data_IF_694026079410
#
_entry.id   IF_694026079410
#
_cell.length_a   1.000
_cell.length_b   1.000
_cell.length_c   1.000
_cell.angle_alpha   90.00
_cell.angle_beta   90.00
_cell.angle_gamma   90.00
#
_symmetry.space_group_name_H-M   'P 1'
#
loop_
_entity.id
_entity.type
_entity.pdbx_description
1 polymer ?
#
# COMPACT_ATOMS: atom_id res chain seq x y z
N UNK A 1 -12.10 20.51 -10.55
CA UNK A 1 -12.27 19.82 -11.72
C UNK A 1 -11.13 18.70 -11.07
N UNK A 2 -11.56 17.40 -11.03
CA UNK A 2 -10.75 16.34 -10.76
C UNK A 2 -10.23 16.10 -11.99
N UNK A 3 -8.60 16.59 -11.77
CA UNK A 3 -7.37 16.25 -13.28
C UNK A 3 -7.73 14.56 -13.20
N UNK A 4 -8.10 13.91 -14.09
CA UNK A 4 -7.82 12.41 -14.71
C UNK A 4 -6.45 11.77 -14.11
N UNK A 5 -6.59 10.50 -13.98
CA UNK A 5 -5.02 10.07 -13.63
C UNK A 5 -4.30 9.58 -14.84
N UNK A 6 -4.87 9.92 -15.73
CA UNK A 6 -4.30 9.75 -16.94
C UNK A 6 -3.01 11.45 -17.31
N UNK A 7 -3.91 12.41 -16.60
CA UNK A 7 -3.17 13.50 -16.73
C UNK A 7 -2.03 13.50 -15.44
N UNK A 8 -2.37 13.24 -14.31
CA UNK A 8 -1.23 13.23 -13.40
C UNK A 8 -0.34 12.38 -13.39
N UNK A 9 -0.27 11.20 -14.12
CA UNK A 9 0.73 9.79 -14.33
C UNK A 9 1.71 10.67 -15.34
N UNK A 10 1.38 11.25 -16.91
CA UNK A 10 1.67 12.31 -17.66
C UNK A 10 2.67 13.53 -17.20
N UNK A 11 2.14 14.03 -16.11
CA UNK A 11 2.57 15.17 -15.47
C UNK A 11 3.73 14.93 -14.98
N UNK A 12 3.65 13.88 -13.63
CA UNK A 12 4.08 13.71 -12.49
C UNK A 12 5.23 12.31 -12.98
N UNK A 13 5.30 11.66 -14.07
CA UNK A 13 6.23 10.84 -14.53
C UNK A 13 6.57 9.58 -13.78
N UNK A 14 7.74 8.92 -13.73
CA UNK A 14 7.77 7.61 -12.79
C UNK A 14 7.39 7.96 -10.84
N UNK A 15 7.84 9.39 -10.31
CA UNK A 15 7.54 9.51 -8.90
C UNK A 15 5.35 9.41 -8.67
N UNK A 16 4.94 9.73 -10.20
CA UNK A 16 3.46 9.46 -9.93
C UNK A 16 2.79 8.45 -9.80
N UNK A 17 3.48 7.59 -10.86
CA UNK A 17 2.80 6.08 -10.37
C UNK A 17 3.64 5.27 -9.57
N UNK A 18 4.58 5.35 -8.76
CA UNK A 18 4.59 4.94 -7.27
C UNK A 18 3.36 5.46 -6.42
N UNK A 19 3.28 6.71 -6.38
CA UNK A 19 2.05 7.30 -5.80
C UNK A 19 1.07 6.28 -5.92
N UNK A 20 0.85 6.76 -6.93
CA UNK A 20 -0.23 5.81 -7.35
C UNK A 20 -0.56 4.41 -7.24
N UNK A 21 0.56 3.50 -7.37
CA UNK A 21 0.62 2.03 -7.21
C UNK A 21 0.46 2.24 -5.48
N UNK A 22 1.10 2.72 -4.19
CA UNK A 22 1.06 2.59 -3.48
C UNK A 22 -0.55 2.95 -2.54
N UNK A 23 -1.48 3.65 -3.12
CA UNK A 23 -2.61 4.25 -2.85
C UNK A 23 -3.49 3.08 -3.61
N UNK A 24 -3.45 2.67 -4.67
CA UNK A 24 -4.20 1.46 -5.02
C UNK A 24 -4.22 0.19 -4.47
N UNK A 25 -2.69 -0.24 -3.97
CA UNK A 25 -2.19 -1.42 -3.58
C UNK A 25 -2.54 -1.65 -2.01
N UNK A 26 -2.32 0.08 -1.25
CA UNK A 26 -2.36 -0.27 -0.11
C UNK A 26 -4.34 -0.02 0.55
N UNK A 27 -5.02 0.78 -0.13
CA UNK A 27 -6.13 0.97 -0.14
C UNK A 27 -7.43 0.02 -0.07
N UNK A 28 -7.25 -0.49 -0.80
CA UNK A 28 -8.08 -1.55 -1.47
C UNK A 28 -7.24 -3.00 -1.27
N UNK A 29 -8.51 -4.18 -0.98
CA UNK A 29 -8.07 -5.39 -0.25
C UNK A 29 -7.42 -6.02 -1.92
N UNK A 30 -8.21 -5.63 -3.30
CA UNK A 30 -8.04 -6.25 -4.46
C UNK A 30 -7.49 -4.79 -5.22
N UNK A 31 -6.24 -5.15 -6.27
CA UNK A 31 -5.86 -4.47 -7.32
C UNK A 31 -4.77 -5.26 -7.98
N UNK A 32 -5.11 -4.12 -9.55
CA UNK A 32 -4.88 -4.53 -10.44
C UNK A 32 -3.88 -3.44 -11.16
N UNK A 33 -2.64 -4.12 -11.94
CA UNK A 33 -2.05 -2.91 -12.93
C UNK A 33 -2.22 -3.24 -14.39
N UNK A 34 -2.54 -2.36 -15.20
CA UNK A 34 -2.68 -2.45 -16.86
C UNK A 34 -0.61 -2.59 -17.12
N UNK A 35 -1.06 -4.02 -18.82
CA UNK A 35 0.35 -4.05 -18.54
C UNK A 35 1.22 -2.65 -18.84
N UNK A 36 2.38 -2.23 -19.45
CA UNK A 36 3.01 -1.43 -19.58
C UNK A 36 2.87 -0.24 -18.31
N UNK A 37 2.15 -0.36 -17.48
CA UNK A 37 2.33 0.37 -15.85
C UNK A 37 3.47 0.34 -15.43
N UNK A 38 4.09 -0.77 -15.50
CA UNK A 38 5.60 -0.99 -14.54
C UNK A 38 6.70 -0.53 -15.21
N UNK A 39 6.88 -0.44 -16.65
CA UNK A 39 7.58 0.32 -17.32
C UNK A 39 7.21 1.99 -17.67
N UNK A 40 6.11 2.49 -16.78
CA UNK A 40 5.96 3.87 -16.67
C UNK A 40 5.53 4.29 -17.97
N UNK A 41 4.66 3.74 -18.68
CA UNK A 41 4.18 4.32 -20.30
C UNK A 41 3.20 5.10 -20.04
N UNK A 42 3.37 6.45 -20.23
CA UNK A 42 2.23 7.12 -20.56
C UNK A 42 2.09 8.26 -21.45
N UNK A 43 2.63 7.71 -22.70
CA UNK A 43 2.76 8.33 -23.88
C UNK A 43 0.98 8.63 -24.94
N UNK A 44 0.46 9.86 -24.64
CA UNK A 44 -0.89 10.02 -25.18
C UNK A 44 -0.71 9.57 -26.29
N UNK A 45 -2.05 9.28 -26.50
CA UNK A 45 -2.23 9.21 -28.51
C UNK A 45 -2.02 10.24 -29.68
N UNK A 46 -2.78 11.22 -28.44
CA UNK A 46 -2.37 12.70 -29.13
C UNK A 46 -2.38 13.95 -27.80
N UNK A 47 -1.81 15.10 -28.22
CA UNK A 47 -2.12 16.31 -27.26
C UNK A 47 -2.92 16.20 -26.75
N UNK A 48 -3.07 16.25 -24.83
CA UNK A 48 -4.41 16.51 -24.32
C UNK A 48 -4.75 15.36 -24.27
N UNK A 49 -4.74 14.00 -24.62
CA UNK A 49 -5.63 12.83 -24.64
C UNK A 49 -5.51 11.95 -23.57
N UNK A 50 -6.43 11.64 -22.82
CA UNK A 50 -6.40 10.58 -21.79
C UNK A 50 -5.82 8.89 -22.35
N UNK A 51 -6.32 8.90 -23.52
CA UNK A 51 -6.24 7.57 -23.61
C UNK A 51 -4.14 7.79 -23.86
N UNK A 52 -3.49 6.36 -23.76
CA UNK A 52 -2.52 6.23 -24.01
C UNK A 52 -1.84 5.62 -25.11
N UNK A 53 -0.97 6.10 -25.79
CA UNK A 53 -0.52 5.43 -27.44
C UNK A 53 -0.52 4.10 -27.48
N UNK A 54 -0.96 2.82 -28.48
CA UNK A 54 -0.98 1.89 -28.34
C UNK A 54 -2.28 1.19 -26.99
N UNK A 55 -2.99 1.84 -26.48
CA UNK A 55 -3.55 0.94 -25.16
C UNK A 55 -4.77 0.22 -25.28
N UNK A 56 -5.04 -0.15 -26.44
CA UNK A 56 -6.42 -0.71 -26.80
C UNK A 56 -5.80 -2.60 -26.67
N UNK A 57 -6.57 -3.13 -26.12
CA UNK A 57 -6.57 -4.70 -25.35
C UNK A 57 -6.18 -5.43 -26.91
N UNK A 58 -6.30 -4.95 -27.95
CA UNK A 58 -5.67 -6.16 -29.24
C UNK A 58 -5.25 -5.25 -29.88
N UNK A 59 -4.19 -4.28 -29.49
CA UNK A 59 -2.50 -4.26 -29.91
C UNK A 59 -1.98 -5.02 -29.65
N UNK A 60 -0.99 -5.20 -30.55
CA UNK A 60 -0.10 -6.28 -30.24
C UNK A 60 1.14 -5.05 -30.09
N UNK A 61 1.90 -5.27 -28.80
CA UNK A 61 2.79 -4.06 -28.17
C UNK A 61 4.04 -4.70 -27.91
N UNK A 62 5.12 -5.36 -28.43
CA UNK A 62 6.29 -6.09 -27.88
C UNK A 62 7.21 -5.36 -26.99
N UNK A 63 7.12 -5.71 -25.88
CA UNK A 63 8.12 -4.83 -24.49
C UNK A 63 9.04 -5.57 -24.25
N UNK A 64 10.78 -4.78 -24.43
CA UNK A 64 11.98 -5.53 -23.88
C UNK A 64 11.81 -5.84 -22.33
N UNK A 65 11.09 -6.25 -21.83
CA UNK A 65 11.62 -6.63 -20.02
C UNK A 65 13.00 -6.42 -19.71
N UNK A 66 13.38 -7.23 -20.15
CA UNK A 66 14.83 -7.05 -20.27
C UNK A 66 15.85 -5.82 -20.36
N UNK A 67 15.51 -5.36 -21.16
CA UNK A 67 16.68 -4.41 -21.09
C UNK A 67 15.93 -2.95 -20.61
N UNK A 68 14.87 -2.97 -19.97
CA UNK A 68 14.05 -1.92 -18.80
C UNK A 68 14.77 -2.48 -17.71
N UNK A 69 14.37 -3.74 -17.31
CA UNK A 69 15.47 -3.69 -16.16
C UNK A 69 16.78 -3.91 -16.32
N UNK A 70 17.59 -4.00 -17.28
CA UNK A 70 19.10 -3.85 -17.19
C UNK A 70 19.16 -2.16 -17.09
N UNK A 71 18.23 -1.62 -17.54
CA UNK A 71 18.49 0.10 -17.72
C UNK A 71 18.29 1.14 -16.99
N UNK A 72 17.46 0.12 -15.37
CA UNK A 72 16.99 0.43 -14.48
C UNK A 72 16.05 1.08 -14.33
N UNK A 73 15.14 1.09 -15.66
CA UNK A 73 13.79 1.63 -16.23
C UNK A 73 12.23 0.87 -15.28
N UNK A 74 11.53 2.24 -15.02
CA UNK A 74 10.23 1.54 -14.73
C UNK A 74 10.23 1.32 -13.59
N UNK A 75 9.46 0.79 -12.89
CA UNK A 75 8.84 0.48 -11.53
C UNK A 75 8.39 -0.90 -10.98
N UNK A 76 9.07 -1.75 -11.95
CA UNK A 76 8.48 -3.18 -11.21
C UNK A 76 9.40 -3.98 -10.37
N UNK A 77 10.36 -3.40 -9.92
CA UNK A 77 10.81 -3.85 -8.58
C UNK A 77 9.83 -3.16 -7.40
N UNK A 78 9.39 -1.51 -7.53
CA UNK A 78 9.00 -0.90 -6.04
C UNK A 78 7.47 -1.88 -6.29
N UNK A 79 6.78 -2.07 -7.39
CA UNK A 79 5.34 -3.05 -7.64
C UNK A 79 5.52 -4.15 -6.98
N UNK A 80 6.94 -5.46 -7.00
CA UNK A 80 7.22 -6.28 -6.07
C UNK A 80 7.33 -5.87 -4.74
N UNK A 81 8.06 -5.01 -4.00
CA UNK A 81 8.12 -4.63 -2.79
C UNK A 81 6.76 -4.61 -2.30
N UNK A 82 5.57 -4.04 -2.74
CA UNK A 82 4.11 -3.55 -2.74
C UNK A 82 3.70 -4.98 -1.89
N UNK A 83 3.58 -6.07 -3.60
CA UNK A 83 2.63 -6.91 -3.48
C UNK A 83 3.27 -7.76 -2.52
N UNK A 84 5.12 -7.74 -2.06
CA UNK A 84 5.81 -8.74 -0.84
C UNK A 84 4.61 -8.50 0.47
N UNK A 85 4.93 -7.03 0.42
CA UNK A 85 3.88 -6.12 1.68
C UNK A 85 2.59 -6.55 1.47
N UNK A 86 1.87 -7.08 0.96
CA UNK A 86 0.36 -7.23 0.94
C UNK A 86 0.61 -8.22 1.38
N UNK A 87 1.03 -9.21 0.78
CA UNK A 87 1.14 -10.55 1.38
C UNK A 87 1.45 -10.89 2.93
N UNK A 88 2.60 -10.21 3.39
CA UNK A 88 2.75 -10.40 4.61
C UNK A 88 1.76 -9.88 5.55
N UNK A 89 0.98 -9.08 5.29
CA UNK A 89 -0.08 -8.08 5.99
C UNK A 89 -1.47 -8.46 5.64
N UNK A 90 -2.10 -9.41 6.68
CA UNK A 90 -3.74 -9.95 6.30
C UNK A 90 -4.24 -8.33 6.51
N UNK A 91 -4.29 -7.30 7.44
CA UNK A 91 -5.06 -5.98 7.23
C UNK A 91 -5.05 -5.47 5.64
N UNK A 92 -4.41 -5.37 5.36
CA UNK A 92 -4.25 -5.08 3.84
C UNK A 92 -5.34 -5.95 2.39
N UNK A 93 -5.95 -7.23 3.39
CA UNK A 93 -6.85 -8.01 2.36
C UNK A 93 -8.30 -7.82 3.15
N UNK A 94 -8.09 -6.70 3.61
CA UNK A 94 -9.38 -6.19 4.48
C UNK A 94 -10.12 -4.83 3.69
N UNK A 95 -11.66 -4.64 3.42
CA UNK A 95 -11.63 -3.55 3.20
C UNK A 95 -12.38 -2.36 3.89
N UNK A 96 -12.99 -3.21 5.22
CA UNK A 96 -13.70 -2.05 5.91
C UNK A 96 -12.91 -1.81 7.33
N UNK A 97 -11.78 -2.29 7.41
CA UNK A 97 -10.63 -1.78 8.18
C UNK A 97 -9.60 -0.52 8.04
N UNK A 98 -10.16 0.43 7.31
CA UNK A 98 -9.66 1.92 6.47
C UNK A 98 -10.16 2.69 7.43
N UNK A 99 -9.41 3.71 8.19
CA UNK A 99 -8.67 4.66 8.36
C UNK A 99 -7.79 5.81 8.41
N UNK A 100 -8.31 7.05 8.25
CA UNK A 100 -7.74 8.19 8.16
C UNK A 100 -7.35 8.85 9.14
N UNK A 101 -5.75 9.14 9.29
CA UNK A 101 -5.47 10.29 10.37
C UNK A 101 -5.37 11.62 10.13
N UNK A 102 -5.54 12.58 11.00
CA UNK A 102 -4.95 13.56 10.49
C UNK A 102 -3.57 14.41 10.31
N UNK A 103 -3.54 15.22 8.93
CA UNK A 103 -2.25 16.04 8.39
C UNK A 103 -2.46 17.20 8.31
N UNK A 104 -1.78 18.14 8.73
CA UNK A 104 -1.40 19.58 8.66
C UNK A 104 -1.09 19.93 7.50
N UNK A 105 -1.19 19.13 6.28
CA UNK A 105 -0.96 19.73 5.01
C UNK A 105 -1.29 18.30 4.00
N UNK A 106 -2.10 19.35 2.93
CA UNK A 106 -3.23 18.97 1.91
C UNK A 106 -2.57 17.64 0.96
N UNK A 107 -1.41 17.81 0.94
CA UNK A 107 -0.34 17.34 -0.13
C UNK A 107 0.29 16.23 1.02
N UNK A 108 -0.09 15.77 1.90
CA UNK A 108 -0.29 14.38 2.33
C UNK A 108 -1.38 13.72 2.72
N UNK A 109 -1.09 12.47 2.57
CA UNK A 109 -2.43 11.45 3.72
C UNK A 109 -1.58 10.41 3.86
N UNK A 110 -2.47 10.38 5.63
CA UNK A 110 -2.11 9.15 5.94
C UNK A 110 -3.39 8.39 6.87
N UNK A 111 -3.02 7.19 6.50
CA UNK A 111 -4.06 6.36 6.92
C UNK A 111 -3.61 4.71 7.22
N UNK A 112 -4.46 4.17 7.85
CA UNK A 112 -4.21 2.85 8.78
C UNK A 112 -5.22 1.71 8.49
N UNK A 113 -4.68 0.49 8.02
CA UNK A 113 -5.75 -1.01 8.07
C UNK A 113 -5.28 -1.73 9.46
N UNK A 114 -6.41 -2.18 10.25
CA UNK A 114 -6.16 -2.82 11.20
C UNK A 114 -6.87 -4.25 11.36
N UNK A 115 -6.54 -5.20 11.36
CA UNK A 115 -7.48 -6.33 11.64
C UNK A 115 -6.71 -7.11 13.43
N UNK A 116 -7.65 -7.33 13.83
CA UNK A 116 -7.77 -7.89 15.09
C UNK A 116 -8.16 -9.57 15.26
N UNK A 117 -7.14 -10.71 16.04
CA UNK A 117 -7.50 -11.83 16.41
C UNK A 117 -8.34 -12.14 15.96
N UNK A 118 -9.38 -11.42 16.65
CA UNK A 118 -11.36 -11.80 17.00
C UNK A 118 -11.27 -11.98 15.89
N UNK A 119 -11.09 -10.63 14.67
CA UNK A 119 -11.95 -10.72 13.11
C UNK A 119 -11.11 -11.94 12.12
N UNK A 120 -10.41 -12.20 12.29
CA UNK A 120 -9.55 -13.19 11.79
C UNK A 120 -10.53 -14.52 12.01
N UNK A 121 -10.79 -14.47 13.31
CA UNK A 121 -11.08 -15.87 13.66
C UNK A 121 -12.68 -16.02 12.89
N UNK A 122 -13.77 -14.96 13.50
CA UNK A 122 -14.50 -14.96 13.00
C UNK A 122 -14.93 -14.92 11.06
N UNK A 123 -13.71 -14.56 10.63
CA UNK A 123 -13.97 -15.20 8.75
C UNK A 123 -14.20 -16.27 8.61
N UNK A 124 -12.68 -16.80 9.84
CA UNK A 124 -12.62 -18.38 9.12
C UNK A 124 -13.70 -19.09 9.73
N UNK A 125 -14.58 -18.43 10.70
CA UNK A 125 -15.63 -19.64 10.74
C UNK A 125 -16.66 -19.12 10.00
N UNK A 126 -17.19 -17.84 9.19
CA UNK A 126 -17.61 -17.37 8.55
C UNK A 126 -17.73 -18.60 7.03
N UNK A 127 -16.33 -18.40 6.63
CA UNK A 127 -15.66 -19.19 5.65
C UNK A 127 -16.28 -20.30 5.62
N UNK A 128 -16.39 -21.16 6.85
CA UNK A 128 -16.54 -22.79 6.52
C UNK A 128 -17.95 -23.32 6.44
N UNK A 129 -18.82 -22.29 6.29
CA UNK A 129 -20.18 -22.53 5.97
C UNK A 129 -21.06 -22.44 4.83
N UNK A 130 -20.59 -22.01 3.77
CA UNK A 130 -21.40 -21.30 2.83
C UNK A 130 -20.84 -21.62 1.05
N UNK A 131 -20.04 -22.72 1.50
CA UNK A 131 -19.61 -23.12 -0.53
C UNK A 131 -19.77 -24.92 -0.31
N UNK A 132 -20.63 -25.47 -1.11
CA UNK A 132 -21.04 -26.54 -1.26
C UNK A 132 -19.87 -27.23 -1.94
N UNK A 133 -19.97 -28.53 -1.07
CA UNK A 133 -18.85 -29.87 -2.13
C UNK A 133 -18.58 -30.06 -3.80
N UNK A 134 -17.42 -28.96 -4.27
CA UNK A 134 -17.04 -29.05 -5.75
C UNK A 134 -15.67 -29.12 -4.97
N UNK A 135 -14.69 -30.08 -5.49
CA UNK A 135 -13.88 -30.89 -5.47
C UNK A 135 -12.85 -29.64 -6.38
N UNK A 136 -12.52 -28.99 -6.07
CA UNK A 136 -10.85 -28.15 -6.05
C UNK A 136 -9.79 -28.68 -5.08
N UNK A 137 -8.77 -29.34 -5.51
CA UNK A 137 -7.79 -30.36 -5.08
C UNK A 137 -6.94 -29.04 -5.12
N UNK A 138 -6.53 -27.81 -4.61
CA UNK A 138 -5.37 -27.11 -4.49
C UNK A 138 -5.99 -25.79 -4.12
N UNK A 139 -6.05 -25.95 -2.56
CA UNK A 139 -6.07 -24.61 -2.36
C UNK A 139 -4.76 -23.71 -1.94
N UNK A 140 -4.85 -22.43 -2.61
CA UNK A 140 -3.32 -21.34 -2.26
C UNK A 140 -3.12 -21.31 -1.21
N UNK A 141 -1.88 -22.10 -0.61
CA UNK A 141 -1.44 -22.23 0.59
C UNK A 141 -1.48 -21.18 1.67
N UNK A 142 -2.61 -21.09 2.15
CA UNK A 142 -2.78 -19.52 2.93
C UNK A 142 -1.22 -19.84 3.63
N UNK A 143 -0.57 -18.89 4.13
CA UNK A 143 0.90 -18.72 5.16
C UNK A 143 0.21 -19.07 6.04
N UNK A 144 0.68 -20.61 6.64
CA UNK A 144 0.49 -20.68 8.12
C UNK A 144 0.16 -19.04 9.33
N UNK A 145 -0.55 -18.87 9.40
CA UNK A 145 -0.59 -18.05 10.61
C UNK A 145 0.51 -18.13 11.46
N UNK A 146 0.66 -17.16 11.96
CA UNK A 146 2.31 -17.29 12.82
C UNK A 146 1.45 -18.18 13.81
N UNK A 147 1.97 -19.28 14.31
CA UNK A 147 1.67 -19.87 15.57
C UNK A 147 1.53 -19.07 16.50
N UNK A 148 0.29 -18.90 17.21
CA UNK A 148 0.31 -18.20 18.33
C UNK A 148 0.79 -19.09 19.90
N UNK A 149 1.75 -18.13 20.24
CA UNK A 149 2.57 -18.51 21.11
C UNK A 149 1.61 -18.59 22.58
N UNK A 150 1.43 -19.32 23.24
CA UNK A 150 0.67 -19.25 24.25
C UNK A 150 1.05 -18.36 25.34
N UNK A 151 0.58 -17.14 25.13
CA UNK A 151 0.12 -16.03 26.07
C UNK A 151 -1.00 -14.72 25.48
N UNK A 152 -2.31 -14.55 25.73
CA UNK A 152 -3.10 -14.19 25.72
C UNK A 152 -3.03 -12.56 25.17
N UNK A 153 -1.81 -12.32 24.84
CA UNK A 153 -2.22 -10.96 23.90
C UNK A 153 -2.55 -11.49 22.58
N UNK A 154 -3.67 -10.78 22.08
CA UNK A 154 -4.70 -10.53 20.93
C UNK A 154 -4.24 -10.44 19.83
N UNK A 155 -3.91 -11.27 18.93
CA UNK A 155 -2.62 -11.43 18.00
C UNK A 155 -3.67 -9.53 16.84
N UNK A 156 -2.80 -8.39 16.44
CA UNK A 156 -3.47 -8.06 15.40
C UNK A 156 -2.21 -7.34 14.26
N UNK A 157 -2.01 -7.37 13.28
CA UNK A 157 -2.06 -6.82 12.04
C UNK A 157 -2.97 -5.22 12.08
N UNK A 158 -1.07 -4.57 11.97
CA UNK A 158 -1.87 -3.18 11.70
C UNK A 158 -0.26 -2.67 10.68
N UNK A 159 -1.08 -2.31 9.52
CA UNK A 159 -0.58 -1.31 8.80
C UNK A 159 -0.77 0.24 8.71
N UNK A 160 0.68 0.62 8.61
CA UNK A 160 -0.06 2.52 8.82
C UNK A 160 0.82 3.15 7.49
N UNK A 161 0.05 3.92 6.54
CA UNK A 161 0.83 4.37 5.52
C UNK A 161 0.80 6.15 5.27
N UNK A 162 1.65 6.50 4.81
CA UNK A 162 1.87 8.31 4.64
C UNK A 162 2.23 7.93 3.22
N UNK A 163 1.46 9.20 2.88
CA UNK A 163 1.89 9.17 1.25
C UNK A 163 2.16 10.55 0.81
N UNK A 164 3.14 11.01 0.02
CA UNK A 164 3.47 12.39 -0.51
C UNK A 164 2.17 12.26 -2.24
N UNK A 165 1.38 13.33 -2.48
CA UNK A 165 0.88 13.13 -3.23
C UNK A 165 1.06 14.38 -4.33
N UNK A 166 2.14 14.64 -4.30
CA UNK A 166 2.69 15.55 -5.12
C UNK A 166 3.96 14.95 -5.73
N UNK A 167 4.00 14.60 -6.87
CA UNK A 167 5.11 14.17 -7.11
C UNK A 167 6.61 14.51 -7.83
N UNK A 168 6.30 16.04 -7.38
CA UNK A 168 7.42 16.95 -7.98
C UNK A 168 7.96 17.85 -7.16
N UNK A 169 7.53 17.59 -5.62
CA UNK A 169 8.29 18.59 -4.86
C UNK A 169 8.24 17.62 -2.98
N UNK A 170 9.49 17.95 -2.35
CA UNK A 170 9.43 16.84 -1.72
C UNK A 170 8.59 17.79 -0.56
N UNK A 171 7.20 17.09 0.58
CA UNK A 171 6.63 17.81 1.43
C UNK A 171 6.74 16.97 3.04
N UNK A 172 6.62 18.28 3.81
CA UNK A 172 6.77 17.83 5.12
C UNK A 172 5.65 17.97 5.83
N UNK A 173 4.88 16.97 6.72
CA UNK A 173 4.07 17.46 7.79
C UNK A 173 3.85 17.13 8.82
N UNK A 174 3.24 17.18 9.99
CA UNK A 174 2.71 16.73 11.03
C UNK A 174 1.07 15.67 10.66
N UNK A 175 1.56 14.31 11.26
CA UNK A 175 0.25 13.50 11.38
C UNK A 175 -0.07 13.35 12.86
N UNK A 176 -1.25 13.23 12.71
CA UNK A 176 -1.68 13.14 14.44
C UNK A 176 -2.82 11.52 14.13
N UNK A 177 -2.20 10.86 14.79
CA UNK A 177 -2.55 9.69 15.18
C UNK A 177 -4.08 9.40 15.80
N UNK A 178 -4.99 8.65 15.43
CA UNK A 178 -5.99 8.50 16.16
C UNK A 178 -5.74 6.90 16.95
N UNK A 179 -5.10 6.97 18.37
CA UNK A 179 -4.43 6.26 18.88
C UNK A 179 -5.25 5.12 19.23
N UNK A 180 -7.05 5.02 19.79
CA UNK A 180 -7.33 3.90 19.70
C UNK A 180 -7.70 2.92 18.90
N UNK A 181 -8.01 3.99 17.26
CA UNK A 181 -8.39 3.12 16.45
C UNK A 181 -6.61 2.60 15.74
N UNK A 182 -5.92 2.55 16.21
CA UNK A 182 -4.76 1.71 16.22
C UNK A 182 -4.49 0.63 17.02
N UNK A 183 -5.53 0.34 18.24
CA UNK A 183 -5.60 0.00 19.96
C UNK A 183 -4.76 0.07 20.57
N UNK A 184 -4.68 1.37 21.26
CA UNK A 184 -3.47 2.21 21.63
C UNK A 184 -3.76 3.34 22.54
N UNK A 185 -3.46 3.37 23.88
CA UNK A 185 -3.48 4.40 24.47
C UNK A 185 -3.13 5.75 23.81
N UNK A 186 -3.98 6.86 23.84
CA UNK A 186 -2.99 8.42 23.36
C UNK A 186 -1.67 8.75 24.08
N UNK A 187 -1.10 8.49 25.07
CA UNK A 187 0.07 8.47 25.28
C UNK A 187 0.89 7.62 25.28
N UNK A 188 0.72 6.89 24.44
CA UNK A 188 1.59 5.73 24.18
C UNK A 188 2.16 5.57 23.46
N UNK A 189 3.62 5.31 23.46
CA UNK A 189 4.57 5.25 22.88
C UNK A 189 5.00 3.81 21.56
N UNK A 190 5.46 3.89 20.57
CA UNK A 190 5.50 2.43 19.74
C UNK A 190 6.67 2.58 18.80
N UNK A 191 6.79 1.82 18.52
CA UNK A 191 7.94 1.83 17.17
C UNK A 191 7.26 1.24 15.73
N UNK A 192 7.59 1.97 14.91
CA UNK A 192 7.44 1.74 13.60
C UNK A 192 8.49 1.21 12.51
N UNK A 193 8.11 0.72 11.66
CA UNK A 193 9.26 0.21 10.77
C UNK A 193 8.34 0.44 9.69
N UNK A 194 9.69 0.49 8.60
CA UNK A 194 9.38 0.82 7.03
C UNK A 194 9.13 -0.20 6.68
N UNK A 195 7.91 -0.50 6.18
CA UNK A 195 8.49 -2.03 5.07
C UNK A 195 9.44 -1.61 3.72
N UNK A 196 8.96 -0.79 3.05
CA UNK A 196 9.77 -0.49 2.14
C UNK A 196 11.60 -0.31 1.92
N UNK A 197 11.84 0.56 3.16
CA UNK A 197 13.51 1.10 3.44
C UNK A 197 14.05 -0.41 4.49
N UNK A 198 13.45 -0.93 5.56
CA UNK A 198 13.75 -1.25 6.76
C UNK A 198 13.94 -0.31 8.12
N UNK A 199 14.15 0.97 7.76
CA UNK A 199 14.15 2.28 8.99
C UNK A 199 13.41 1.76 10.10
N UNK A 200 13.59 2.14 11.22
CA UNK A 200 12.52 1.88 12.65
C UNK A 200 12.48 3.37 13.09
N UNK A 201 11.44 4.18 13.63
CA UNK A 201 11.08 5.12 14.34
C UNK A 201 10.53 4.80 15.60
N UNK A 202 10.52 6.04 16.60
CA UNK A 202 9.61 5.86 17.29
C UNK A 202 9.15 7.02 17.06
N UNK A 203 7.16 6.77 17.57
CA UNK A 203 6.46 7.20 17.11
C UNK A 203 5.37 7.30 18.60
N UNK A 204 4.57 8.18 18.75
CA UNK A 204 3.53 8.44 19.44
C UNK A 204 2.28 8.86 18.32
N UNK A 205 1.46 10.09 19.49
CA UNK A 205 0.28 10.61 18.78
C UNK A 205 0.39 11.45 17.29
N UNK A 206 1.54 12.29 17.76
CA UNK A 206 1.87 13.56 16.66
C UNK A 206 3.05 12.94 16.18
N UNK A 207 3.44 12.96 14.79
CA UNK A 207 4.43 12.30 14.23
C UNK A 207 5.13 13.90 13.36
N UNK A 208 6.30 14.30 12.91
CA UNK A 208 7.26 14.62 12.06
C UNK A 208 7.16 13.57 11.00
N UNK A 209 6.87 13.91 9.60
CA UNK A 209 6.94 13.24 8.40
C UNK A 209 7.87 13.74 7.33
N UNK A 210 8.67 13.67 6.14
CA UNK A 210 8.97 13.76 5.09
C UNK A 210 9.21 13.13 4.35
N UNK A 211 8.49 13.38 2.84
CA UNK A 211 8.80 12.58 2.18
C UNK A 211 9.26 13.45 0.78
N UNK A 212 9.63 12.70 -0.03
CA UNK A 212 10.32 13.08 -1.54
C UNK A 212 9.81 12.47 -2.52
N UNK A 213 9.24 12.57 -3.39
CA UNK A 213 8.18 11.77 -4.63
C UNK A 213 10.08 10.84 -5.32
N UNK A 214 10.80 11.22 -5.63
CA UNK A 214 12.17 10.73 -6.38
C UNK A 214 12.37 10.15 -5.35
N UNK A 215 12.47 10.03 -4.49
CA UNK A 215 13.48 8.55 -3.41
C UNK A 215 12.40 7.50 -2.72
N UNK A 216 11.36 8.42 -1.77
CA UNK A 216 10.84 7.99 -1.38
C UNK A 216 9.21 8.84 -1.19
N UNK A 217 8.57 8.37 -1.76
CA UNK A 217 7.27 8.97 -2.25
C UNK A 217 6.09 8.43 -1.07
N UNK A 218 6.51 7.40 0.01
CA UNK A 218 5.50 7.11 0.72
C UNK A 218 6.35 6.52 2.12
N UNK A 219 5.48 6.42 3.20
CA UNK A 219 6.29 5.63 4.24
C UNK A 219 4.66 4.35 4.21
N UNK A 220 5.18 2.83 4.33
CA UNK A 220 4.06 2.14 4.50
C UNK A 220 4.93 1.15 5.83
N UNK A 221 4.04 1.54 6.75
CA UNK A 221 4.76 1.00 8.17
C UNK A 221 4.30 0.05 8.90
N UNK A 222 4.93 -1.14 9.22
CA UNK A 222 4.50 -1.79 10.76
C UNK A 222 4.85 -1.17 11.59
N UNK A 223 4.13 -1.76 12.93
CA UNK A 223 4.19 -1.45 14.02
C UNK A 223 3.87 -2.19 14.97
N UNK A 224 5.45 -1.94 16.05
CA UNK A 224 5.64 -2.40 17.35
C UNK A 224 5.04 -2.07 18.47
N UNK A 225 4.33 -2.83 19.27
CA UNK A 225 4.40 -2.13 20.63
C UNK A 225 5.58 -2.60 21.57
N UNK A 226 6.17 -0.92 22.14
CA UNK A 226 6.87 -1.32 23.23
C UNK A 226 6.64 -2.30 24.32
N UNK A 227 6.71 -3.48 24.67
CA UNK A 227 6.61 -4.09 25.59
C UNK A 227 6.91 -3.54 27.34
N UNK A 228 5.81 -3.14 27.79
CA UNK A 228 6.67 -2.52 29.27
C UNK A 228 7.06 -3.17 30.37
#
# INVERSE_FOLDING_TARGET
MAASTARILNAGGPPAFKIRAVLASMLSPSWGIYSGYELTENTPLRPGSEEYLDSEKYQYRPRDWDAAARDGLGIAPFITDLNRIRKSHLALHWLRNLRFHHVDRPELICFSKRVSGREITAAGASAGSTYGAGNITERPSVMAAPQAGEQGGAFSDTVLVVVNLDPHQAREATVWLDMPELGMGWHEGFTVTDELTGDSFRWGQANYVRLDPASRPAHIFTITRDLA
#
